data_IF_721005776842
#
_entry.id   IF_721005776842
#
_cell.length_a   1.000
_cell.length_b   1.000
_cell.length_c   1.000
_cell.angle_alpha   90.00
_cell.angle_beta   90.00
_cell.angle_gamma   90.00
#
_symmetry.space_group_name_H-M   'P 1'
#
loop_
_entity.id
_entity.type
_entity.pdbx_description
1 polymer ?
#
# COMPACT_ATOMS: atom_id res chain seq x y z
N UNK A 1 12.02 -22.34 -59.83
CA UNK A 1 11.19 -21.17 -59.57
C UNK A 1 10.59 -21.24 -58.28
N UNK A 2 11.44 -20.77 -57.29
CA UNK A 2 11.20 -20.53 -55.91
C UNK A 2 10.11 -19.63 -55.08
N UNK A 3 9.27 -19.63 -54.85
CA UNK A 3 8.08 -19.37 -54.37
C UNK A 3 8.24 -18.78 -52.98
N UNK A 4 8.80 -17.11 -52.91
CA UNK A 4 8.74 -16.67 -51.36
C UNK A 4 7.61 -16.59 -50.23
N UNK A 5 7.29 -17.48 -49.84
CA UNK A 5 6.13 -17.55 -48.48
C UNK A 5 6.15 -16.03 -48.13
N UNK A 6 4.90 -15.21 -47.89
CA UNK A 6 4.81 -13.81 -47.49
C UNK A 6 4.50 -13.85 -45.72
N UNK A 7 5.35 -12.94 -44.84
CA UNK A 7 4.72 -12.68 -43.64
C UNK A 7 3.61 -13.13 -43.29
N UNK A 8 2.34 -12.73 -44.11
CA UNK A 8 1.17 -13.24 -43.26
C UNK A 8 0.82 -14.65 -43.70
N UNK A 9 1.42 -15.57 -44.33
CA UNK A 9 0.93 -16.57 -44.57
C UNK A 9 1.94 -17.70 -43.08
N UNK A 10 2.87 -17.30 -42.75
CA UNK A 10 3.84 -17.74 -41.68
C UNK A 10 3.23 -17.88 -40.35
N UNK A 11 2.52 -16.95 -40.22
CA UNK A 11 1.19 -16.92 -38.92
C UNK A 11 0.25 -17.74 -39.11
N UNK A 12 -0.33 -18.28 -39.89
CA UNK A 12 -1.43 -19.02 -40.25
C UNK A 12 -0.85 -20.54 -39.95
N UNK A 13 0.31 -21.42 -40.08
CA UNK A 13 0.31 -22.70 -40.40
C UNK A 13 1.45 -23.07 -38.71
N UNK A 14 1.04 -22.57 -37.52
CA UNK A 14 1.71 -23.20 -36.38
C UNK A 14 0.80 -24.03 -35.99
N UNK A 15 0.08 -25.16 -35.84
CA UNK A 15 -0.59 -25.89 -34.98
C UNK A 15 0.20 -26.41 -34.51
N UNK A 16 0.59 -26.65 -33.28
CA UNK A 16 1.24 -27.61 -32.60
C UNK A 16 0.26 -28.39 -31.31
N UNK A 17 0.18 -29.49 -31.55
CA UNK A 17 -0.77 -30.20 -30.46
C UNK A 17 -0.01 -30.13 -29.12
N UNK A 18 -0.83 -29.47 -28.44
CA UNK A 18 -0.17 -29.95 -26.63
C UNK A 18 -1.49 -29.23 -25.80
N UNK A 19 -1.84 -30.11 -25.15
CA UNK A 19 -3.25 -30.12 -24.67
C UNK A 19 -3.00 -29.50 -23.39
N UNK A 20 -3.55 -28.09 -23.85
CA UNK A 20 -3.54 -26.87 -22.17
C UNK A 20 -5.01 -26.98 -21.72
N UNK A 21 -5.41 -27.17 -21.09
CA UNK A 21 -6.28 -26.83 -20.54
C UNK A 21 -7.11 -25.52 -20.61
N UNK A 22 -7.88 -25.00 -21.38
CA UNK A 22 -8.35 -23.55 -21.36
C UNK A 22 -9.36 -23.56 -20.64
N UNK A 23 -9.18 -22.43 -19.82
CA UNK A 23 -10.41 -21.94 -18.81
C UNK A 23 -10.51 -20.59 -19.83
N UNK A 24 -11.65 -20.91 -20.46
CA UNK A 24 -12.39 -19.93 -21.22
C UNK A 24 -12.88 -19.05 -20.47
N UNK A 25 -11.64 -17.91 -21.11
CA UNK A 25 -11.95 -16.29 -20.74
C UNK A 25 -13.49 -16.16 -21.80
N UNK A 26 -14.44 -15.89 -21.70
CA UNK A 26 -15.30 -15.08 -22.57
C UNK A 26 -15.00 -13.16 -22.42
N UNK A 27 -14.42 -13.28 -23.55
CA UNK A 27 -14.21 -11.72 -23.46
C UNK A 27 -15.12 -10.98 -24.30
N UNK A 28 -16.39 -10.08 -23.50
CA UNK A 28 -17.61 -9.93 -23.83
C UNK A 28 -16.49 -8.47 -24.75
N UNK A 29 -16.78 -8.25 -25.73
CA UNK A 29 -16.45 -6.69 -26.72
C UNK A 29 -17.12 -5.91 -25.48
N UNK A 30 -16.57 -5.36 -24.89
CA UNK A 30 -17.04 -3.75 -24.26
C UNK A 30 -15.33 -3.10 -25.41
N UNK A 31 -16.48 -1.63 -25.82
CA UNK A 31 -15.76 -0.88 -26.44
C UNK A 31 -14.07 -1.25 -26.15
N UNK A 32 -12.94 -1.54 -27.01
CA UNK A 32 -11.82 -1.28 -26.65
C UNK A 32 -11.55 0.13 -26.25
N UNK A 33 -10.47 0.70 -25.49
CA UNK A 33 -10.56 1.99 -24.62
C UNK A 33 -9.02 1.87 -25.55
N UNK A 34 -8.99 3.03 -26.57
CA UNK A 34 -8.02 3.40 -27.72
C UNK A 34 -6.68 2.91 -26.21
N UNK A 35 -5.91 1.78 -27.07
CA UNK A 35 -5.14 1.39 -26.39
C UNK A 35 -3.64 2.35 -26.87
N UNK A 36 -2.98 3.04 -26.08
CA UNK A 36 -2.22 3.77 -26.37
C UNK A 36 -0.99 2.95 -26.73
N UNK A 37 -0.39 2.70 -27.87
CA UNK A 37 1.05 2.40 -27.90
C UNK A 37 1.95 2.51 -27.12
N UNK A 38 2.78 1.20 -26.61
CA UNK A 38 3.57 1.03 -25.41
C UNK A 38 4.61 2.09 -25.43
N UNK A 39 4.78 2.75 -26.77
CA UNK A 39 5.50 4.08 -27.24
C UNK A 39 4.82 5.14 -26.36
N UNK A 40 3.62 5.40 -26.51
CA UNK A 40 2.97 6.83 -26.60
C UNK A 40 3.08 7.09 -25.00
N UNK A 41 3.44 8.51 -24.57
CA UNK A 41 3.73 8.79 -22.94
C UNK A 41 2.05 9.09 -22.63
N UNK A 42 1.65 8.28 -21.64
CA UNK A 42 0.65 8.94 -20.09
C UNK A 42 0.43 10.05 -19.96
N UNK A 43 -0.24 10.72 -20.53
CA UNK A 43 -0.83 12.01 -19.64
C UNK A 43 -0.93 11.83 -18.71
N UNK A 44 -0.40 11.70 -17.04
CA UNK A 44 -0.41 12.04 -15.92
C UNK A 44 -0.39 13.10 -15.17
N UNK A 45 -1.47 13.33 -13.96
CA UNK A 45 -1.53 14.38 -13.23
C UNK A 45 -1.33 14.17 -11.84
N UNK A 46 -1.47 15.00 -10.84
CA UNK A 46 -0.59 14.29 -9.59
C UNK A 46 -1.21 15.30 -8.44
N UNK A 47 -2.34 14.87 -7.08
CA UNK A 47 -2.36 15.48 -6.42
C UNK A 47 -1.75 15.45 -5.30
N UNK A 48 -1.24 16.62 -4.32
CA UNK A 48 -0.09 16.25 -3.86
C UNK A 48 1.42 16.60 -3.80
N UNK A 49 2.31 17.61 -4.09
CA UNK A 49 3.54 17.49 -4.59
C UNK A 49 4.30 17.58 -3.70
N UNK A 50 4.35 17.99 -2.53
CA UNK A 50 5.41 18.07 -1.75
C UNK A 50 6.02 16.75 -1.35
N UNK A 51 6.96 16.93 -0.42
CA UNK A 51 7.43 15.65 -0.15
C UNK A 51 7.54 14.10 -0.59
N UNK A 52 7.14 13.05 0.18
CA UNK A 52 6.68 11.89 -0.84
C UNK A 52 6.06 12.30 -1.88
N UNK A 53 5.08 12.87 -2.53
CA UNK A 53 4.31 13.10 -3.74
C UNK A 53 5.73 13.20 -4.47
N UNK A 54 6.89 14.13 -4.19
CA UNK A 54 7.54 14.94 -5.31
C UNK A 54 8.29 13.73 -5.89
N UNK A 55 8.74 12.70 -4.72
CA UNK A 55 9.36 11.57 -5.33
C UNK A 55 8.65 10.59 -6.31
N UNK A 56 7.13 10.55 -5.89
CA UNK A 56 6.41 9.74 -7.16
C UNK A 56 6.17 10.48 -8.44
N UNK A 57 5.55 11.57 -8.58
CA UNK A 57 6.12 12.34 -9.76
C UNK A 57 7.34 12.36 -10.33
N UNK A 58 8.76 12.42 -9.59
CA UNK A 58 9.77 11.93 -10.29
C UNK A 58 10.18 11.23 -10.97
N UNK A 59 9.32 9.58 -9.93
CA UNK A 59 9.40 8.57 -10.00
C UNK A 59 8.61 8.12 -11.82
N UNK A 60 7.66 8.83 -12.56
CA UNK A 60 6.85 8.73 -13.29
C UNK A 60 6.87 9.64 -14.44
N UNK A 61 8.28 10.89 -14.37
CA UNK A 61 8.59 11.88 -15.06
C UNK A 61 9.33 11.60 -16.20
N UNK A 62 9.41 9.78 -16.84
CA UNK A 62 9.27 9.99 -18.06
C UNK A 62 8.16 9.79 -18.97
N UNK A 63 7.03 9.80 -18.35
CA UNK A 63 5.26 10.32 -19.14
C UNK A 63 5.43 11.66 -19.00
N UNK A 64 4.03 12.23 -19.20
CA UNK A 64 3.77 13.75 -19.38
C UNK A 64 2.97 14.05 -18.18
N UNK A 65 3.55 14.63 -17.49
CA UNK A 65 3.06 15.50 -16.41
C UNK A 65 2.20 17.01 -16.95
N UNK A 66 1.19 16.17 -17.13
CA UNK A 66 0.18 17.53 -17.69
C UNK A 66 -0.76 18.72 -16.51
N UNK A 67 -1.09 18.28 -15.10
CA UNK A 67 -1.24 18.96 -13.90
C UNK A 67 -0.83 18.67 -12.67
N UNK A 68 -0.63 19.81 -12.00
CA UNK A 68 -0.23 19.58 -10.51
C UNK A 68 -1.17 20.34 -9.80
N UNK A 69 -1.80 19.39 -8.57
CA UNK A 69 -2.55 19.94 -7.33
C UNK A 69 -2.19 19.32 -6.10
N UNK A 70 -2.07 21.40 -5.66
CA UNK A 70 -1.80 21.57 -4.00
C UNK A 70 -2.40 22.30 -3.16
N UNK A 71 -2.82 22.52 -2.33
CA UNK A 71 -3.38 23.08 -1.01
C UNK A 71 -2.65 23.94 -0.59
N UNK A 72 -0.97 24.29 -0.84
CA UNK A 72 -0.10 24.88 0.11
C UNK A 72 0.59 25.58 -1.88
N UNK A 73 0.02 26.82 -1.72
CA UNK A 73 0.82 27.27 -3.33
C UNK A 73 2.14 27.36 -3.04
N UNK A 74 3.19 27.41 -1.74
CA UNK A 74 4.43 27.04 -1.94
C UNK A 74 5.13 26.08 -2.69
N UNK A 75 4.37 25.00 -1.69
CA UNK A 75 4.97 23.26 -2.53
C UNK A 75 4.23 23.11 -4.01
N UNK A 76 3.44 23.88 -3.91
CA UNK A 76 2.81 23.71 -5.70
C UNK A 76 3.89 24.57 -6.81
N UNK A 77 4.34 25.89 -6.31
CA UNK A 77 5.21 26.80 -7.32
C UNK A 77 6.35 25.80 -7.51
N UNK A 78 7.07 25.77 -6.13
CA UNK A 78 8.21 24.77 -6.69
C UNK A 78 7.98 22.99 -7.09
N UNK A 79 6.81 22.96 -7.55
CA UNK A 79 6.81 21.54 -8.56
C UNK A 79 6.53 22.26 -9.63
N UNK A 80 5.85 23.41 -10.22
CA UNK A 80 5.63 23.99 -11.04
C UNK A 80 7.22 24.41 -11.89
N UNK A 81 7.51 24.92 -11.03
CA UNK A 81 9.40 25.02 -11.70
C UNK A 81 9.71 23.63 -12.55
N UNK A 82 9.38 22.74 -11.64
CA UNK A 82 10.25 21.39 -12.24
C UNK A 82 9.31 21.43 -13.53
N UNK A 83 7.76 21.44 -13.42
CA UNK A 83 7.25 20.67 -14.54
C UNK A 83 6.37 21.96 -15.40
N UNK A 84 7.40 22.88 -16.01
CA UNK A 84 6.68 24.39 -16.01
C UNK A 84 5.30 24.13 -17.18
N UNK A 85 5.40 23.36 -17.91
CA UNK A 85 4.30 23.15 -19.05
C UNK A 85 3.32 22.41 -18.12
N UNK A 86 2.88 22.09 -17.13
CA UNK A 86 2.04 21.71 -16.14
C UNK A 86 1.40 22.79 -16.06
N UNK A 87 -0.27 22.44 -15.90
CA UNK A 87 -0.95 23.37 -15.40
C UNK A 87 -1.32 23.10 -13.66
N UNK A 88 -2.00 24.49 -13.04
CA UNK A 88 -1.55 23.88 -11.48
C UNK A 88 -3.25 24.18 -11.16
N UNK A 89 -3.35 23.73 -9.91
CA UNK A 89 -4.61 23.57 -9.38
C UNK A 89 -4.80 23.88 -7.92
N UNK A 90 -5.43 24.15 -7.24
CA UNK A 90 -5.51 24.37 -5.78
C UNK A 90 -6.59 23.21 -4.75
N UNK A 91 -7.56 22.86 -5.86
CA UNK A 91 -8.63 21.84 -5.82
C UNK A 91 -8.34 20.86 -7.26
N UNK A 92 -8.48 19.33 -6.19
CA UNK A 92 -8.33 18.27 -7.06
C UNK A 92 -9.57 17.96 -8.02
N UNK A 93 -10.48 18.18 -7.49
CA UNK A 93 -12.15 17.89 -7.60
C UNK A 93 -11.93 18.72 -9.08
N UNK A 94 -11.73 20.31 -9.33
CA UNK A 94 -11.92 20.99 -10.06
C UNK A 94 -10.91 20.76 -11.47
N UNK A 95 -9.60 19.91 -11.09
CA UNK A 95 -8.44 19.73 -11.92
C UNK A 95 -9.19 18.14 -12.55
N UNK A 96 -9.84 17.65 -11.69
CA UNK A 96 -9.95 16.23 -12.16
C UNK A 96 -11.42 16.19 -13.43
N UNK A 97 -12.30 17.24 -13.14
CA UNK A 97 -13.40 17.51 -13.66
C UNK A 97 -13.05 18.33 -15.38
N UNK A 98 -12.05 19.36 -15.32
CA UNK A 98 -11.69 20.15 -16.03
C UNK A 98 -10.55 19.22 -17.30
N UNK A 99 -9.59 18.29 -16.65
CA UNK A 99 -8.62 17.32 -17.30
C UNK A 99 -9.55 15.84 -17.85
N UNK A 100 -10.24 15.19 -16.89
CA UNK A 100 -10.70 13.99 -17.43
C UNK A 100 -10.55 13.35 -18.65
N UNK A 101 -11.21 14.26 -19.22
CA UNK A 101 -10.69 13.54 -21.19
C UNK A 101 -9.26 13.36 -21.96
N UNK A 102 -8.38 14.38 -20.80
CA UNK A 102 -7.31 14.50 -21.55
C UNK A 102 -5.79 13.49 -20.93
N UNK A 103 -6.27 13.50 -19.67
CA UNK A 103 -5.48 11.75 -18.92
C UNK A 103 -5.82 11.27 -18.84
N UNK A 104 -4.36 10.02 -18.48
CA UNK A 104 -4.62 8.52 -18.45
C UNK A 104 -4.56 7.95 -16.89
N UNK A 105 -3.92 8.93 -16.23
CA UNK A 105 -3.98 8.30 -14.74
C UNK A 105 -3.47 9.64 -14.35
N UNK A 106 -3.53 8.79 -12.46
CA UNK A 106 -3.52 10.00 -11.59
C UNK A 106 -2.42 9.43 -10.77
N UNK A 107 -1.99 10.20 -10.26
CA UNK A 107 -1.05 9.85 -8.72
C UNK A 107 -1.75 10.80 -7.46
N UNK A 108 -1.53 10.43 -6.40
CA UNK A 108 -1.61 10.81 -5.26
C UNK A 108 -0.68 10.74 -3.92
N UNK A 109 -0.56 11.75 -3.94
CA UNK A 109 0.77 11.84 -2.36
C UNK A 109 0.18 12.69 -1.62
N UNK A 110 -1.09 12.82 -1.09
CA UNK A 110 -1.64 14.00 -0.10
C UNK A 110 -1.41 12.93 1.55
N UNK A 111 -1.59 13.49 2.72
CA UNK A 111 -2.33 12.87 3.62
C UNK A 111 -2.80 11.56 3.55
N UNK A 112 -3.06 11.03 4.34
CA UNK A 112 -4.07 9.59 4.62
C UNK A 112 -5.31 9.90 4.30
N UNK A 113 -5.39 10.62 5.23
CA UNK A 113 -7.07 11.38 5.23
C UNK A 113 -7.69 11.74 3.65
N UNK A 114 -6.92 12.21 3.09
CA UNK A 114 -7.89 12.38 1.62
C UNK A 114 -7.08 11.11 0.62
N UNK A 115 -6.67 10.45 0.90
CA UNK A 115 -6.43 9.56 -0.24
C UNK A 115 -7.73 8.85 -0.97
N UNK A 116 -8.62 8.15 0.09
CA UNK A 116 -9.69 7.87 -0.20
C UNK A 116 -10.60 8.53 -1.43
N UNK A 117 -10.73 9.61 -1.27
CA UNK A 117 -11.82 10.52 -1.98
C UNK A 117 -11.22 10.99 -3.52
N UNK A 118 -9.87 11.48 -3.11
CA UNK A 118 -9.16 11.17 -3.94
C UNK A 118 -8.96 10.56 -5.49
N UNK A 119 -8.65 9.18 -4.53
CA UNK A 119 -8.81 8.02 -5.66
C UNK A 119 -9.96 7.75 -6.30
N UNK A 120 -11.17 7.79 -5.14
CA UNK A 120 -11.98 7.06 -5.74
C UNK A 120 -12.70 8.14 -6.96
N UNK A 121 -12.59 9.55 -6.69
CA UNK A 121 -12.69 10.18 -7.67
C UNK A 121 -12.43 10.04 -9.02
N UNK A 122 -11.27 9.51 -9.34
CA UNK A 122 -9.98 9.30 -10.41
C UNK A 122 -10.46 8.26 -10.96
N UNK A 123 -10.81 7.09 -10.25
CA UNK A 123 -11.27 5.68 -10.31
C UNK A 123 -12.65 5.86 -10.95
N UNK A 124 -13.87 6.50 -10.91
CA UNK A 124 -14.95 6.89 -11.37
C UNK A 124 -14.73 7.36 -12.86
N UNK A 125 -13.92 8.69 -13.02
CA UNK A 125 -13.48 8.73 -13.90
C UNK A 125 -12.42 7.94 -14.98
N UNK A 126 -12.89 6.88 -14.53
CA UNK A 126 -11.92 6.00 -15.71
C UNK A 126 -10.57 5.83 -15.32
N UNK A 127 -9.66 6.98 -14.54
CA UNK A 127 -8.11 6.70 -14.41
C UNK A 127 -7.57 5.87 -13.69
N UNK A 128 -6.28 5.32 -14.10
CA UNK A 128 -5.20 5.01 -13.53
C UNK A 128 -4.65 5.36 -12.28
N UNK A 129 -4.81 4.50 -11.14
CA UNK A 129 -4.59 5.36 -10.05
C UNK A 129 -3.15 4.70 -9.43
N UNK A 130 -2.15 5.89 -8.82
CA UNK A 130 -0.84 5.25 -8.30
C UNK A 130 -1.45 6.40 -6.85
N UNK A 131 -1.35 5.65 -5.54
CA UNK A 131 -1.71 6.13 -4.46
C UNK A 131 -1.12 5.75 -3.53
N UNK A 132 -0.57 7.34 -2.87
CA UNK A 132 0.69 6.59 -1.80
C UNK A 132 0.07 5.73 -0.32
N UNK A 133 0.85 5.33 0.30
CA UNK A 133 0.30 4.14 1.57
C UNK A 133 0.36 5.34 2.69
N UNK A 134 -0.62 5.21 4.09
CA UNK A 134 -1.22 4.32 3.81
C UNK A 134 -2.35 4.03 3.04
N UNK A 135 -2.78 3.18 1.44
CA UNK A 135 -3.94 3.37 0.78
C UNK A 135 -5.14 4.40 1.51
N UNK A 136 -5.69 4.25 2.04
CA UNK A 136 -6.63 4.72 2.77
C UNK A 136 -6.67 4.92 4.14
N UNK A 137 -7.94 5.73 5.23
CA UNK A 137 -7.41 6.33 6.07
C UNK A 137 -8.48 5.17 7.18
N UNK A 138 -9.18 4.35 6.80
CA UNK A 138 -10.25 3.77 7.15
C UNK A 138 -10.39 2.00 6.43
N UNK A 139 -10.87 1.74 6.99
CA UNK A 139 -10.70 0.09 6.56
C UNK A 139 -12.20 -0.49 5.48
N UNK A 140 -13.08 0.64 5.55
CA UNK A 140 -14.22 0.98 4.79
C UNK A 140 -13.69 1.42 3.16
N UNK A 141 -12.92 2.02 3.70
CA UNK A 141 -11.94 2.74 2.19
C UNK A 141 -11.59 2.39 1.01
N UNK A 142 -10.48 1.82 2.36
CA UNK A 142 -9.70 0.52 1.47
C UNK A 142 -10.69 -0.75 0.81
N UNK A 143 -11.57 -1.29 1.14
CA UNK A 143 -12.28 -1.94 0.53
C UNK A 143 -12.61 -1.38 -0.70
N UNK A 144 -13.65 -0.48 -0.72
CA UNK A 144 -14.03 0.56 -1.80
C UNK A 144 -13.50 0.94 -2.56
N UNK A 145 -11.94 0.93 -2.31
CA UNK A 145 -11.25 1.26 -3.20
C UNK A 145 -10.86 0.49 -4.35
N UNK A 146 -10.56 -0.99 -3.84
CA UNK A 146 -10.43 -2.20 -4.21
C UNK A 146 -11.43 -3.08 -5.09
N UNK A 147 -12.83 -2.35 -4.39
CA UNK A 147 -14.19 -2.79 -5.48
C UNK A 147 -14.28 -1.74 -6.92
N UNK A 148 -13.50 -0.73 -6.55
CA UNK A 148 -13.68 0.24 -7.49
C UNK A 148 -12.84 0.00 -8.78
N UNK A 149 -11.83 0.24 -8.29
CA UNK A 149 -10.32 -0.50 -9.35
C UNK A 149 -10.93 -1.74 -10.07
N UNK A 150 -11.14 -2.81 -9.76
CA UNK A 150 -11.53 -4.16 -9.83
C UNK A 150 -12.89 -3.89 -10.83
N UNK A 151 -14.03 -3.21 -10.30
CA UNK A 151 -15.22 -2.76 -11.09
C UNK A 151 -15.20 -1.74 -12.36
N UNK A 152 -14.34 -0.67 -12.79
CA UNK A 152 -13.76 -0.61 -13.47
C UNK A 152 -12.49 -0.75 -14.57
N UNK A 153 -12.02 -2.31 -13.82
CA UNK A 153 -10.88 -2.99 -14.81
C UNK A 153 -9.51 -1.42 -15.05
N UNK A 154 -9.79 -1.17 -14.24
CA UNK A 154 -7.88 0.20 -13.77
C UNK A 154 -6.75 -0.41 -12.96
N UNK A 155 -6.11 -0.39 -13.79
CA UNK A 155 -4.87 -0.45 -13.20
C UNK A 155 -4.35 0.58 -11.97
N UNK A 156 -3.59 0.03 -11.23
CA UNK A 156 -3.73 0.05 -9.56
C UNK A 156 -2.94 0.16 -9.23
N UNK A 157 -1.49 1.07 -8.31
CA UNK A 157 -0.73 0.57 -7.47
C UNK A 157 -0.63 1.49 -6.28
N UNK A 158 -0.65 0.63 -5.09
CA UNK A 158 0.06 1.85 -3.73
C UNK A 158 1.28 1.88 -3.90
N UNK A 159 1.78 3.19 -3.01
CA UNK A 159 2.71 3.28 -2.93
C UNK A 159 4.34 2.49 -1.80
N UNK A 160 4.16 1.84 -1.78
CA UNK A 160 4.82 0.32 -1.27
C UNK A 160 6.21 -0.15 -2.07
N UNK A 161 6.91 1.35 -1.93
CA UNK A 161 7.95 1.16 -3.03
C UNK A 161 8.81 -0.22 -2.49
N UNK A 162 9.49 -0.62 -1.11
CA UNK A 162 9.87 -1.85 -0.96
C UNK A 162 9.27 -3.39 -1.78
N UNK A 163 7.57 -3.09 -1.88
CA UNK A 163 7.44 -4.53 -2.75
C UNK A 163 8.08 -4.47 -3.93
N UNK A 164 9.25 -3.59 -4.87
CA UNK A 164 9.85 -3.60 -5.71
C UNK A 164 11.41 -4.42 -5.52
N UNK A 165 11.61 -4.38 -3.90
CA UNK A 165 12.77 -4.83 -3.21
C UNK A 165 13.51 -6.15 -3.82
N UNK A 166 14.75 -6.10 -4.38
CA UNK A 166 15.11 -7.64 -4.51
C UNK A 166 15.35 -8.41 -3.49
N UNK A 167 15.97 -7.86 -2.07
CA UNK A 167 15.42 -8.48 -1.05
C UNK A 167 14.28 -8.87 -0.62
N UNK A 168 12.96 -8.41 -0.50
CA UNK A 168 11.53 -8.93 -0.14
C UNK A 168 11.14 -10.35 -1.27
N UNK A 169 11.52 -9.86 -2.56
CA UNK A 169 11.31 -10.98 -3.63
C UNK A 169 12.00 -12.24 -3.14
N UNK A 170 12.94 -12.53 -2.86
CA UNK A 170 13.95 -13.55 -2.68
C UNK A 170 13.35 -13.77 -1.16
N UNK A 171 12.70 -13.60 -0.16
CA UNK A 171 12.25 -13.90 1.00
C UNK A 171 11.31 -14.56 1.17
N UNK A 172 10.45 -13.90 -0.41
CA UNK A 172 9.27 -15.01 -0.13
C UNK A 172 9.39 -16.06 -1.26
N UNK A 173 10.30 -16.04 -2.21
CA UNK A 173 10.54 -17.05 -2.88
C UNK A 173 11.47 -18.16 -1.59
N UNK A 174 12.64 -17.95 -0.94
CA UNK A 174 12.29 -18.97 0.01
C UNK A 174 11.51 -19.35 1.17
N UNK A 175 10.16 -18.40 1.91
CA UNK A 175 9.85 -19.25 2.51
C UNK A 175 8.13 -19.83 1.08
N UNK A 176 8.38 -19.34 -0.04
CA UNK A 176 6.84 -20.05 -0.39
C UNK A 176 7.32 -21.78 -1.36
N UNK A 177 9.29 -21.87 -1.44
CA UNK A 177 10.02 -23.23 -1.49
C UNK A 177 9.82 -23.80 -0.43
N UNK A 178 9.54 -23.26 0.67
CA UNK A 178 8.92 -24.24 2.19
C UNK A 178 10.73 -24.07 2.52
N UNK A 179 11.84 -23.11 2.78
CA UNK A 179 13.07 -23.53 3.25
C UNK A 179 13.40 -23.16 4.85
N UNK A 180 11.88 -23.16 4.97
CA UNK A 180 12.28 -23.10 7.07
C UNK A 180 10.82 -23.78 6.82
N UNK A 181 9.97 -24.88 6.59
CA UNK A 181 9.38 -25.53 6.59
C UNK A 181 8.06 -24.48 6.58
N UNK A 182 6.94 -25.44 7.05
CA UNK A 182 5.18 -24.32 7.26
C UNK A 182 5.22 -24.00 8.35
N UNK A 183 5.52 -22.07 7.75
CA UNK A 183 5.45 -20.93 8.85
C UNK A 183 4.30 -20.86 9.37
N UNK A 184 3.48 -20.80 11.06
CA UNK A 184 2.64 -20.57 11.81
C UNK A 184 2.75 -19.44 12.72
N UNK A 185 4.20 -19.11 12.79
CA UNK A 185 3.81 -17.47 13.59
C UNK A 185 5.16 -16.77 12.48
N UNK A 186 4.23 -15.21 12.94
CA UNK A 186 5.36 -14.64 12.01
C UNK A 186 5.30 -12.83 13.19
N UNK A 187 6.54 -12.17 13.11
CA UNK A 187 6.74 -10.70 14.08
C UNK A 187 7.24 -9.57 13.26
N UNK A 188 6.48 -8.74 13.08
CA UNK A 188 7.29 -7.41 12.51
C UNK A 188 7.20 -6.38 13.63
N UNK A 189 8.42 -5.68 13.27
CA UNK A 189 8.59 -4.59 14.51
C UNK A 189 9.68 -3.18 13.82
N UNK A 190 8.99 -1.90 14.06
CA UNK A 190 9.78 -0.97 13.90
C UNK A 190 10.20 -0.15 15.08
N UNK A 191 11.26 0.37 14.67
CA UNK A 191 11.56 1.25 16.33
C UNK A 191 11.21 3.23 16.46
N UNK A 192 10.17 3.46 15.43
CA UNK A 192 9.17 4.13 14.97
C UNK A 192 8.68 4.71 16.02
N UNK A 193 8.22 5.49 16.84
CA UNK A 193 7.18 5.99 17.68
C UNK A 193 6.24 7.77 16.90
N UNK A 194 4.90 7.58 17.36
CA UNK A 194 4.16 8.81 17.24
C UNK A 194 3.77 8.77 17.85
N UNK A 195 3.57 10.16 19.09
CA UNK A 195 3.00 10.25 20.10
C UNK A 195 3.15 11.43 20.92
N UNK A 196 1.99 11.80 21.80
CA UNK A 196 1.83 13.01 22.43
C UNK A 196 1.38 14.11 21.59
N UNK A 197 0.66 14.08 20.68
CA UNK A 197 -0.21 15.19 19.75
C UNK A 197 -1.04 15.89 20.26
N UNK A 198 -0.55 16.95 20.33
CA UNK A 198 -2.14 18.22 20.74
C UNK A 198 -2.10 19.13 19.92
N UNK A 199 -3.71 19.30 19.61
CA UNK A 199 -4.01 20.83 18.78
C UNK A 199 -3.41 21.97 19.36
N UNK A 200 -2.96 22.92 19.32
CA UNK A 200 -2.34 24.54 19.47
C UNK A 200 -3.76 25.23 18.85
N UNK A 201 -4.00 26.09 19.32
CA UNK A 201 -5.28 26.89 19.27
C UNK A 201 -4.33 28.67 18.74
N UNK A 202 -4.95 29.36 18.26
CA UNK A 202 -4.95 30.82 18.25
C UNK A 202 -3.75 31.47 17.14
N UNK A 203 -3.17 29.99 16.55
CA UNK A 203 -2.49 30.48 15.16
C UNK A 203 -2.90 30.37 14.19
N UNK A 204 -2.73 31.38 13.25
CA UNK A 204 -3.59 32.13 11.91
C UNK A 204 -2.49 30.95 10.63
N UNK A 205 -3.92 30.83 10.04
CA UNK A 205 -3.96 29.85 8.67
C UNK A 205 -2.85 30.85 7.93
N UNK A 206 -1.48 30.04 7.07
CA UNK A 206 -0.50 30.50 6.29
C UNK A 206 -1.18 30.84 5.42
N UNK A 207 -0.58 32.20 4.85
CA UNK A 207 -1.71 32.92 3.13
C UNK A 207 -1.22 32.02 2.65
N UNK A 208 -0.19 30.94 2.35
CA UNK A 208 -0.44 30.04 1.07
C UNK A 208 -1.01 28.82 0.99
N UNK A 209 -1.67 28.62 2.42
CA UNK A 209 -2.17 27.50 2.53
C UNK A 209 -3.94 27.94 2.74
N UNK A 210 -4.32 26.85 2.01
CA UNK A 210 -6.17 26.33 1.89
C UNK A 210 -6.35 25.52 2.94
N UNK A 211 -6.88 25.65 4.02
CA UNK A 211 -6.55 25.58 5.22
C UNK A 211 -8.23 24.42 5.04
N UNK A 212 -9.49 24.70 4.44
CA UNK A 212 -10.20 24.58 4.47
C UNK A 212 -9.99 22.69 3.54
N UNK A 213 -9.51 23.39 2.26
CA UNK A 213 -9.35 21.80 1.32
C UNK A 213 -8.60 20.99 1.79
N UNK A 214 -7.56 21.46 2.69
CA UNK A 214 -6.26 21.20 3.19
C UNK A 214 -7.05 19.83 4.58
N UNK A 215 -7.80 20.29 4.75
CA UNK A 215 -9.10 19.40 5.94
C UNK A 215 -10.10 18.48 5.16
N UNK A 216 -9.75 18.97 3.89
CA UNK A 216 -10.76 17.64 3.07
C UNK A 216 -12.35 17.02 3.40
N UNK A 217 -11.89 16.32 3.67
CA UNK A 217 -12.90 15.11 4.32
C UNK A 217 -13.48 14.97 5.92
N UNK A 218 -12.02 15.15 6.49
CA UNK A 218 -11.65 15.39 8.02
C UNK A 218 -12.59 16.30 8.77
N UNK A 219 -12.99 16.14 9.88
CA UNK A 219 -13.98 17.24 10.91
C UNK A 219 -13.43 18.50 10.78
N UNK A 220 -14.37 19.79 10.63
CA UNK A 220 -14.11 21.13 10.41
C UNK A 220 -13.52 21.63 12.10
N UNK A 221 -12.11 21.61 11.86
CA UNK A 221 -11.33 22.60 12.81
C UNK A 221 -10.24 23.33 12.38
N UNK A 222 -10.42 24.96 13.64
CA UNK A 222 -9.40 25.48 13.70
C UNK A 222 -7.82 24.74 13.14
N UNK A 223 -7.33 25.98 12.47
CA UNK A 223 -5.45 25.62 12.35
C UNK A 223 -5.05 25.76 13.40
N UNK A 224 -4.01 24.25 12.97
CA UNK A 224 -3.31 23.47 14.29
C UNK A 224 -1.34 23.51 13.71
N UNK A 225 -0.77 25.01 14.38
CA UNK A 225 0.68 24.65 13.82
C UNK A 225 0.85 23.46 13.82
N UNK A 226 2.01 23.17 13.07
CA UNK A 226 2.94 21.98 12.56
C UNK A 226 1.95 20.65 12.24
N UNK A 227 0.70 21.07 12.42
CA UNK A 227 -0.25 19.64 11.33
C UNK A 227 0.36 19.09 10.18
N UNK A 228 0.24 20.58 9.60
CA UNK A 228 0.84 20.88 7.94
C UNK A 228 2.65 21.33 7.84
N UNK A 229 3.49 21.24 7.52
CA UNK A 229 2.99 19.84 6.31
C UNK A 229 3.54 18.05 7.09
N UNK A 230 3.72 18.10 8.22
CA UNK A 230 4.84 16.87 9.07
C UNK A 230 3.50 16.19 10.03
N UNK A 231 3.51 16.60 10.73
CA UNK A 231 2.45 16.17 12.42
C UNK A 231 1.79 15.73 12.04
N UNK A 232 0.36 16.26 10.65
CA UNK A 232 -0.57 15.34 10.70
C UNK A 232 -0.78 13.57 11.14
N UNK A 233 0.39 13.31 10.76
CA UNK A 233 0.53 11.42 11.06
C UNK A 233 0.34 11.24 12.84
N UNK A 234 0.32 12.07 13.53
CA UNK A 234 0.22 12.11 15.02
C UNK A 234 -1.02 11.85 15.30
N UNK A 235 -2.16 12.45 14.53
CA UNK A 235 -3.43 12.91 14.63
C UNK A 235 -4.61 12.26 13.44
N UNK A 236 -5.46 11.33 14.74
CA UNK A 236 -6.65 10.30 14.55
C UNK A 236 -7.33 10.73 13.54
N UNK A 237 -7.40 12.23 13.27
CA UNK A 237 -8.33 13.04 12.30
C UNK A 237 -7.71 13.26 11.64
N UNK A 238 -6.35 13.00 10.84
CA UNK A 238 -5.73 13.05 9.26
C UNK A 238 -4.56 12.05 9.44
N UNK A 239 -4.24 11.06 10.23
CA UNK A 239 -3.42 9.91 10.21
C UNK A 239 -3.30 9.07 11.02
N UNK A 240 -2.97 7.37 10.69
CA UNK A 240 -2.64 6.47 11.20
C UNK A 240 -1.86 5.92 11.85
N UNK A 241 -1.02 6.73 12.36
CA UNK A 241 -0.09 6.44 13.42
C UNK A 241 0.87 5.45 13.31
N UNK A 242 1.98 5.19 13.42
CA UNK A 242 2.99 4.40 13.07
C UNK A 242 2.45 3.06 12.15
N UNK A 243 1.65 2.40 13.02
CA UNK A 243 1.35 1.17 12.35
C UNK A 243 0.45 1.53 10.89
N UNK A 244 -0.23 2.50 10.23
CA UNK A 244 -0.24 2.56 9.43
C UNK A 244 0.61 3.23 8.59
N UNK A 245 1.42 3.94 8.85
CA UNK A 245 2.18 4.33 8.35
C UNK A 245 3.77 3.03 7.41
N UNK A 246 3.73 2.59 8.80
CA UNK A 246 4.77 1.44 8.24
C UNK A 246 4.23 0.43 8.62
N UNK A 247 3.17 0.01 8.50
CA UNK A 247 2.46 -1.48 8.32
C UNK A 247 2.67 -1.68 6.99
N UNK A 248 2.04 -0.91 6.14
CA UNK A 248 2.07 -1.23 4.54
C UNK A 248 3.50 -1.47 3.93
N UNK A 249 4.25 -1.03 5.00
CA UNK A 249 5.63 -1.63 4.38
C UNK A 249 6.42 -2.67 5.01
N UNK A 250 5.99 -3.17 6.24
CA UNK A 250 7.16 -4.54 7.02
C UNK A 250 5.94 -5.79 6.71
N UNK A 251 4.45 -4.83 7.08
CA UNK A 251 3.82 -6.26 6.83
C UNK A 251 3.63 -6.86 5.78
N UNK A 252 4.04 -6.20 4.51
CA UNK A 252 3.65 -5.78 3.21
C UNK A 252 4.25 -7.73 2.94
N UNK A 253 5.39 -7.62 3.25
CA UNK A 253 6.86 -9.04 2.98
C UNK A 253 5.71 -10.34 3.88
N UNK A 254 5.47 -10.12 4.61
CA UNK A 254 4.75 -11.31 5.42
C UNK A 254 3.29 -11.60 4.95
N UNK A 255 2.51 -10.67 4.03
CA UNK A 255 1.32 -10.86 3.25
C UNK A 255 1.49 -11.21 1.87
N UNK A 256 2.42 -10.88 1.03
CA UNK A 256 3.64 -12.07 0.25
C UNK A 256 3.71 -13.07 0.31
N UNK A 257 4.54 -13.29 1.32
CA UNK A 257 5.15 -14.58 1.83
C UNK A 257 4.47 -15.60 1.94
N UNK A 258 2.99 -15.38 2.47
CA UNK A 258 2.46 -16.36 3.41
C UNK A 258 0.93 -16.15 2.81
N UNK A 259 0.43 -15.68 1.63
CA UNK A 259 -0.86 -15.26 0.89
C UNK A 259 -1.56 -15.00 2.03
N UNK A 260 -1.61 -13.66 2.53
CA UNK A 260 -1.81 -13.54 3.45
C UNK A 260 -3.10 -12.20 3.08
N UNK A 261 -4.48 -12.08 3.25
CA UNK A 261 -5.28 -11.23 3.17
C UNK A 261 -6.10 -10.80 4.32
N UNK A 262 -6.88 -11.77 5.09
CA UNK A 262 -7.88 -11.08 6.13
C UNK A 262 -7.86 -11.69 7.29
N UNK A 263 -7.25 -10.95 8.53
CA UNK A 263 -7.58 -11.59 9.41
C UNK A 263 -8.67 -12.30 10.24
N UNK A 264 -9.04 -13.05 11.09
CA UNK A 264 -10.20 -13.23 11.95
C UNK A 264 -10.61 -12.75 13.23
N UNK A 265 -9.27 -13.06 14.13
CA UNK A 265 -9.46 -12.09 15.43
C UNK A 265 -7.97 -11.06 15.25
N UNK A 266 -8.26 -9.95 16.02
CA UNK A 266 -7.41 -8.67 16.10
C UNK A 266 -7.54 -8.34 17.76
N UNK A 267 -6.34 -8.61 18.11
CA UNK A 267 -5.80 -7.55 19.78
C UNK A 267 -4.71 -7.06 19.66
N UNK A 268 -5.05 -5.83 20.54
CA UNK A 268 -3.86 -4.81 19.98
C UNK A 268 -3.90 -4.18 21.70
N UNK A 269 -2.64 -4.02 22.28
CA UNK A 269 -2.12 -3.40 23.32
C UNK A 269 -1.29 -2.24 23.18
N UNK A 270 -1.91 -1.55 23.88
CA UNK A 270 -1.10 -0.12 23.65
C UNK A 270 -1.35 0.69 24.96
N UNK A 271 -1.01 1.83 25.37
CA UNK A 271 -1.31 3.11 26.60
C UNK A 271 -2.46 3.08 26.37
N UNK A 272 -3.07 3.83 27.55
CA UNK A 272 -4.37 4.27 27.47
C UNK A 272 -5.19 5.03 26.14
N UNK A 273 -6.01 5.07 25.85
CA UNK A 273 -6.46 5.56 24.18
C UNK A 273 -6.64 7.21 24.26
N UNK A 274 -5.44 7.83 23.42
CA UNK A 274 -5.99 8.82 23.44
C UNK A 274 -6.77 9.62 22.36
N UNK A 275 -7.98 10.33 22.50
CA UNK A 275 -8.62 10.21 21.51
C UNK A 275 -8.59 11.55 19.93
N UNK A 276 -7.54 11.77 20.78
CA UNK A 276 -6.78 13.39 19.72
C UNK A 276 -5.84 12.64 18.83
N UNK A 277 -4.46 12.13 19.66
CA UNK A 277 -3.55 11.54 19.37
C UNK A 277 -3.03 9.84 19.17
N UNK A 278 -2.38 9.69 18.37
CA UNK A 278 -2.00 8.60 18.16
C UNK A 278 -1.03 8.05 19.34
N UNK A 279 -0.87 6.53 19.86
CA UNK A 279 -0.17 6.23 20.32
C UNK A 279 1.55 6.32 20.44
N UNK A 280 2.13 6.62 21.03
CA UNK A 280 3.54 6.22 21.38
C UNK A 280 4.05 5.14 20.59
N UNK A 281 3.88 3.53 21.24
CA UNK A 281 3.90 2.18 21.20
C UNK A 281 2.47 1.17 20.54
N UNK A 282 2.50 0.66 20.02
CA UNK A 282 1.23 -0.74 19.77
C UNK A 282 1.99 -1.79 19.89
N UNK A 283 1.75 -2.81 20.60
CA UNK A 283 1.80 -4.04 20.09
C UNK A 283 0.66 -4.63 19.76
N UNK A 284 0.27 -5.36 18.65
CA UNK A 284 -1.38 -5.73 17.87
C UNK A 284 -0.96 -7.72 17.21
N UNK A 285 -1.46 -8.32 17.73
CA UNK A 285 -2.00 -9.71 16.90
C UNK A 285 -2.72 -10.05 16.30
N UNK A 286 -2.60 -10.81 15.46
CA UNK A 286 -3.90 -11.08 14.24
C UNK A 286 -3.81 -12.46 14.44
N UNK A 287 -4.68 -13.14 14.10
CA UNK A 287 -4.97 -13.99 13.75
C UNK A 287 -5.27 -14.92 11.94
N UNK A 288 -4.29 -15.18 11.13
CA UNK A 288 -5.15 -15.56 9.82
C UNK A 288 -5.62 -16.84 9.87
N UNK A 289 -6.90 -17.37 9.06
CA UNK A 289 -7.36 -18.64 8.81
C UNK A 289 -6.12 -19.13 8.15
N UNK A 290 -6.28 -20.71 8.11
CA UNK A 290 -5.67 -21.66 6.92
C UNK A 290 -6.43 -21.45 5.45
N UNK A 291 -5.21 -21.69 4.59
CA UNK A 291 -5.23 -21.05 3.33
C UNK A 291 -4.48 -22.07 2.48
N UNK A 292 -5.91 -22.51 1.78
CA UNK A 292 -5.47 -24.15 1.01
C UNK A 292 -5.03 -25.35 1.72
N UNK A 293 -3.26 -25.35 1.33
CA UNK A 293 -2.81 -26.40 2.21
C UNK A 293 -1.53 -25.62 3.17
N UNK A 294 -1.56 -24.36 3.52
CA UNK A 294 -0.80 -23.81 3.97
C UNK A 294 -1.72 -23.14 5.31
N UNK A 295 -0.77 -23.60 6.79
CA UNK A 295 -1.43 -23.57 8.24
C UNK A 295 -2.35 -22.25 8.58
N UNK A 296 -2.61 -22.24 9.80
CA UNK A 296 -3.25 -20.76 10.30
C UNK A 296 -1.60 -20.12 10.99
N UNK A 297 -1.81 -18.95 10.29
CA UNK A 297 -0.93 -17.66 10.57
C UNK A 297 -1.00 -16.84 12.28
N UNK A 298 -0.46 -16.75 12.93
CA UNK A 298 -0.51 -15.74 14.31
C UNK A 298 1.03 -14.76 13.54
N UNK A 299 0.00 -13.28 13.19
CA UNK A 299 0.78 -12.43 12.85
C UNK A 299 1.08 -11.47 14.05
N UNK A 300 2.38 -10.74 15.10
CA UNK A 300 2.18 -9.93 16.02
C UNK A 300 3.32 -8.78 15.09
N UNK A 301 2.92 -7.76 15.57
CA UNK A 301 2.82 -5.76 15.14
C UNK A 301 3.76 -5.73 16.36
N UNK A 302 4.81 -4.69 16.54
CA UNK A 302 4.82 -4.29 17.45
C UNK A 302 5.69 -2.76 17.11
N UNK A 303 5.48 -1.80 17.97
CA UNK A 303 6.37 -0.57 17.57
C UNK A 303 6.93 0.33 18.39
N UNK A 304 7.06 1.77 18.34
CA UNK A 304 7.46 2.83 19.89
C UNK A 304 8.89 1.94 20.43
N UNK A 305 9.52 0.89 19.81
CA UNK A 305 10.60 0.18 20.37
C UNK A 305 10.40 -1.05 21.30
N UNK A 306 9.12 -1.41 20.86
CA UNK A 306 8.60 -2.95 21.46
C UNK A 306 9.02 -3.34 20.30
N UNK A 307 9.34 -4.82 20.57
CA UNK A 307 9.66 -5.93 19.82
C UNK A 307 9.53 -7.63 20.29
N UNK A 308 10.05 -8.76 19.40
CA UNK A 308 9.32 -9.64 20.04
C UNK A 308 10.94 -10.20 21.02
N UNK A 309 10.54 -11.00 22.11
CA UNK A 309 11.22 -11.34 22.48
C UNK A 309 12.05 -12.07 22.18
N UNK A 310 12.20 -13.31 21.37
CA UNK A 310 12.56 -14.12 20.77
C UNK A 310 13.75 -13.62 20.12
N UNK A 311 13.57 -12.86 19.73
CA UNK A 311 14.86 -11.80 18.66
C UNK A 311 15.91 -11.34 19.71
N UNK A 312 15.93 -11.51 21.12
CA UNK A 312 17.16 -11.55 22.01
C UNK A 312 17.89 -12.99 22.28
N UNK A 313 17.14 -14.05 22.23
CA UNK A 313 17.98 -15.37 21.72
C UNK A 313 18.47 -15.81 20.99
N UNK A 314 18.02 -14.84 19.23
CA UNK A 314 18.87 -15.19 18.20
C UNK A 314 20.42 -14.75 18.14
N UNK A 315 21.09 -15.32 17.31
CA UNK A 315 22.40 -15.39 17.23
C UNK A 315 22.63 -15.81 15.87
N UNK A 316 24.01 -14.55 15.57
CA UNK A 316 24.63 -15.25 14.09
C UNK A 316 25.46 -16.45 14.16
N UNK A 317 26.31 -16.94 13.20
CA UNK A 317 26.95 -17.86 12.91
C UNK A 317 28.34 -18.06 14.11
N UNK A 318 28.35 -16.69 14.49
CA UNK A 318 29.51 -16.59 15.29
C UNK A 318 28.89 -16.66 17.08
N UNK A 319 27.80 -16.65 17.56
CA UNK A 319 26.99 -16.69 18.94
C UNK A 319 26.93 -15.29 19.14
N UNK A 320 26.98 -14.52 18.18
CA UNK A 320 26.53 -12.78 18.65
C UNK A 320 25.00 -12.28 18.36
N UNK A 321 24.59 -11.67 19.54
CA UNK A 321 23.65 -11.80 19.31
C UNK A 321 22.92 -10.85 18.06
N UNK A 322 21.69 -11.09 17.55
CA UNK A 322 21.43 -10.28 16.48
C UNK A 322 20.77 -8.95 16.34
N UNK A 323 21.50 -7.85 16.24
CA UNK A 323 21.13 -6.52 16.61
C UNK A 323 20.39 -6.20 14.95
N UNK A 324 18.58 -6.20 15.41
CA UNK A 324 17.96 -5.38 13.92
C UNK A 324 16.95 -4.64 14.68
N UNK A 325 17.56 -3.55 14.31
CA UNK A 325 16.54 -2.35 15.10
C UNK A 325 14.61 -2.40 14.11
N UNK A 326 14.48 -2.78 12.91
CA UNK A 326 13.48 -3.12 12.45
C UNK A 326 13.35 -4.17 11.40
N UNK A 327 12.31 -4.72 11.02
CA UNK A 327 12.45 -6.13 10.49
C UNK A 327 11.15 -6.67 10.71
N UNK A 328 11.30 -8.06 9.92
CA UNK A 328 10.12 -9.16 10.25
C UNK A 328 10.96 -10.76 10.64
N UNK A 329 10.55 -11.43 10.92
CA UNK A 329 11.35 -12.71 11.54
C UNK A 329 9.73 -13.74 11.29
N UNK A 330 9.71 -15.07 10.68
CA UNK A 330 9.42 -16.00 10.43
C UNK A 330 9.72 -17.20 10.71
N UNK A 331 8.55 -17.61 11.64
CA UNK A 331 8.64 -19.31 12.68
C UNK A 331 7.80 -20.06 11.56
N UNK A 332 8.98 -21.01 11.28
CA UNK A 332 8.62 -21.80 10.30
C UNK A 332 8.80 -23.43 11.26
N UNK A 333 8.56 -24.63 10.82
CA UNK A 333 8.59 -26.05 11.61
C UNK A 333 10.04 -26.20 11.45
N UNK A 334 10.71 -25.84 10.55
CA UNK A 334 11.96 -26.37 9.98
C UNK A 334 12.97 -25.40 10.54
N UNK A 335 12.70 -24.19 10.81
CA UNK A 335 13.70 -22.81 11.13
C UNK A 335 13.22 -21.74 10.66
N UNK A 336 13.98 -20.24 10.92
CA UNK A 336 13.66 -19.37 10.63
C UNK A 336 14.28 -18.31 9.71
N UNK A 337 13.39 -17.14 9.01
CA UNK A 337 13.92 -15.92 8.83
C UNK A 337 13.72 -14.62 8.95
N UNK A 338 14.79 -14.14 9.55
CA UNK A 338 14.97 -12.60 9.69
C UNK A 338 15.36 -12.03 8.39
N UNK A 339 14.62 -10.77 8.96
CA UNK A 339 14.69 -10.09 7.35
C UNK A 339 14.30 -8.40 7.71
N UNK A 340 14.66 -7.46 6.89
CA UNK A 340 14.47 -6.15 6.62
C UNK A 340 14.48 -5.91 5.22
N UNK A 341 14.28 -4.69 5.07
CA UNK A 341 14.97 -4.18 3.46
C UNK A 341 15.45 -4.60 2.67
N UNK A 342 16.76 -4.31 3.08
CA UNK A 342 18.05 -5.07 2.45
C UNK A 342 18.78 -6.17 2.41
N UNK A 343 18.49 -6.95 3.89
CA UNK A 343 19.36 -8.31 4.02
C UNK A 343 18.07 -9.20 4.69
N UNK A 344 18.77 -10.62 4.59
CA UNK A 344 17.75 -11.37 5.50
C UNK A 344 19.42 -12.55 5.95
N UNK A 345 18.58 -13.08 6.50
CA UNK A 345 19.50 -14.13 7.73
C UNK A 345 18.15 -15.77 7.47
N UNK A 346 18.89 -16.71 7.04
CA UNK A 346 18.37 -18.42 7.94
C UNK A 346 18.45 -19.01 8.94
N UNK A 347 17.72 -19.20 9.65
CA UNK A 347 18.01 -19.49 11.37
C UNK A 347 17.50 -20.90 11.62
N UNK A 348 18.40 -21.69 12.57
CA UNK A 348 19.78 -21.59 13.00
C UNK A 348 21.04 -21.01 11.99
N UNK A 349 21.83 -20.18 11.87
CA UNK A 349 22.85 -20.15 11.53
C UNK A 349 23.82 -20.99 10.75
N UNK A 350 23.88 -22.36 11.63
CA UNK A 350 24.80 -23.38 11.25
C UNK A 350 24.30 -23.96 10.21
N UNK A 351 22.67 -24.61 11.09
CA UNK A 351 22.04 -25.24 9.93
C UNK A 351 21.77 -24.99 8.78
N UNK A 352 21.70 -23.79 8.44
CA UNK A 352 21.66 -23.58 7.10
C UNK A 352 22.92 -22.84 6.22
N UNK A 353 23.79 -23.24 6.74
CA UNK A 353 25.44 -22.83 6.54
C UNK A 353 25.66 -23.77 4.79
N UNK A 354 25.21 -24.82 4.71
CA UNK A 354 25.19 -25.68 3.11
C UNK A 354 23.81 -25.43 2.63
N UNK A 355 23.06 -24.93 2.98
CA UNK A 355 21.45 -25.03 2.48
C UNK A 355 21.94 -23.92 0.59
N UNK A 356 21.60 -25.25 -0.17
CA UNK A 356 21.45 -24.99 -1.56
C UNK A 356 20.02 -24.20 -1.51
N UNK A 357 20.33 -22.54 -1.74
CA UNK A 357 18.85 -21.49 -2.17
C UNK A 357 18.38 -22.38 -3.68
N UNK A 358 16.63 -21.86 -3.70
CA UNK A 358 16.15 -22.13 -4.72
C UNK A 358 17.02 -21.20 -5.72
N UNK A 359 16.52 -21.22 -7.44
CA UNK A 359 16.89 -20.26 -8.20
C UNK A 359 15.89 -19.42 -8.40
N UNK A 360 15.93 -18.50 -8.44
CA UNK A 360 14.72 -17.03 -8.18
C UNK A 360 13.80 -17.64 -9.45
N UNK A 361 12.81 -17.83 -9.00
CA UNK A 361 10.97 -17.50 -9.65
C UNK A 361 10.70 -16.66 -9.94
N UNK A 362 10.69 -15.46 -9.02
CA UNK A 362 9.80 -14.03 -9.03
C UNK A 362 10.65 -13.29 -10.01
N UNK A 363 10.53 -12.89 -11.36
CA UNK A 363 10.82 -12.01 -12.13
C UNK A 363 11.24 -10.33 -11.44
N UNK A 364 12.55 -10.48 -11.55
CA UNK A 364 13.62 -9.04 -11.44
C UNK A 364 12.59 -8.05 -11.44
N UNK A 365 12.49 -6.93 -10.37
CA UNK A 365 11.76 -5.70 -10.89
C UNK A 365 12.21 -4.76 -11.89
N UNK A 366 11.37 -4.12 -12.33
CA UNK A 366 11.87 -3.01 -13.00
C UNK A 366 11.67 -1.64 -12.77
N UNK A 367 11.41 -1.81 -11.21
CA UNK A 367 10.80 -0.51 -10.15
C UNK A 367 9.59 -0.13 -10.24
N UNK A 368 9.52 -0.05 -8.76
CA UNK A 368 7.68 0.37 -8.56
C UNK A 368 7.16 1.00 -9.37
N UNK A 369 7.63 2.18 -9.70
CA UNK A 369 6.85 3.36 -10.52
C UNK A 369 6.72 2.75 -12.21
N UNK A 370 7.96 2.14 -12.28
CA UNK A 370 7.97 1.44 -13.40
C UNK A 370 6.78 0.71 -13.89
N UNK A 371 6.38 -0.30 -13.09
CA UNK A 371 5.88 -1.45 -12.94
C UNK A 371 4.59 -0.75 -13.37
N UNK A 372 3.74 0.25 -12.95
CA UNK A 372 2.85 0.89 -12.68
C UNK A 372 2.60 1.34 -14.43
N UNK A 373 3.64 1.94 -14.71
CA UNK A 373 3.25 2.47 -16.07
C UNK A 373 2.98 1.61 -17.18
N UNK A 374 4.36 0.25 -17.05
CA UNK A 374 4.33 -0.70 -18.11
C UNK A 374 2.95 -1.79 -18.13
N UNK A 375 2.28 -2.01 -16.92
CA UNK A 375 1.24 -2.49 -16.92
C UNK A 375 -0.29 -1.67 -17.34
N UNK A 376 -0.09 -0.21 -17.58
CA UNK A 376 -1.10 0.78 -18.00
C UNK A 376 -0.83 0.32 -19.69
N UNK A 377 0.33 0.50 -19.88
CA UNK A 377 0.28 0.91 -21.38
C UNK A 377 0.28 -0.96 -21.91
N UNK A 378 0.45 -2.03 -21.30
CA UNK A 378 0.31 -3.14 -21.65
C UNK A 378 -1.03 -3.49 -21.17
N UNK A 379 -1.85 -3.19 -20.75
CA UNK A 379 -3.41 -3.91 -19.82
C UNK A 379 -2.60 -5.06 -18.99
N UNK A 380 -1.57 -4.66 -18.07
CA UNK A 380 -1.42 -5.87 -17.27
C UNK A 380 -1.45 -5.72 -15.79
N UNK A 381 -1.17 -6.31 -14.60
CA UNK A 381 -1.81 -6.01 -13.53
C UNK A 381 -0.45 -5.63 -12.88
N UNK A 382 0.05 -4.98 -11.72
CA UNK A 382 0.72 -4.57 -10.64
C UNK A 382 0.91 -5.20 -9.89
N UNK A 383 1.87 -5.57 -9.28
CA UNK A 383 2.19 -6.42 -7.67
C UNK A 383 1.77 -6.05 -6.61
N UNK A 384 1.58 -4.98 -6.44
CA UNK A 384 0.43 -3.90 -5.13
C UNK A 384 -0.34 -2.97 -5.86
N UNK A 385 -1.62 -4.06 -6.88
CA UNK A 385 -2.61 -3.60 -6.81
C UNK A 385 -3.37 -2.90 -5.84
N UNK A 386 -4.64 -2.63 -6.00
CA UNK A 386 -5.78 -2.21 -5.23
C UNK A 386 -6.37 -3.52 -4.77
N UNK A 387 -6.56 -4.57 -4.83
CA UNK A 387 -6.82 -5.55 -4.53
C UNK A 387 -5.76 -6.58 -3.81
N UNK A 388 -4.91 -6.29 -3.68
CA UNK A 388 -3.49 -7.12 -3.03
C UNK A 388 -3.49 -5.81 -1.88
N UNK A 389 -3.20 -4.60 -2.15
CA UNK A 389 -2.74 -3.67 -1.39
C UNK A 389 -3.93 -3.16 -0.31
N UNK A 390 -5.62 -3.21 -0.79
CA UNK A 390 -6.90 -2.83 -0.22
C UNK A 390 -6.33 -4.06 0.96
N UNK A 391 -6.11 -5.54 1.11
CA UNK A 391 -6.81 -6.43 2.23
C UNK A 391 -5.77 -5.98 3.30
N UNK A 392 -4.03 -5.70 2.80
CA UNK A 392 -3.41 -5.77 3.52
C UNK A 392 -3.23 -4.14 4.65
N UNK A 393 -3.98 -3.12 3.53
CA UNK A 393 -4.20 -1.66 4.53
C UNK A 393 -5.48 -2.06 5.13
N UNK A 394 -6.52 -2.57 5.29
CA UNK A 394 -7.49 -3.36 5.87
C UNK A 394 -7.00 -4.18 7.32
N UNK A 395 -6.22 -5.22 6.53
CA UNK A 395 -5.56 -5.97 8.00
C UNK A 395 -4.80 -5.10 9.00
N UNK A 396 -4.07 -3.48 8.51
CA UNK A 396 -3.50 -2.98 9.10
C UNK A 396 -4.17 -2.08 10.10
N UNK A 397 -4.84 -1.21 9.08
CA UNK A 397 -5.84 -0.32 10.07
C UNK A 397 -6.86 -1.11 10.88
N UNK A 398 -7.22 -2.38 10.74
CA UNK A 398 -7.88 -3.09 11.84
C UNK A 398 -7.29 -3.13 12.89
N UNK A 399 -5.93 -3.19 13.34
CA UNK A 399 -4.93 -3.09 14.38
C UNK A 399 -5.29 -1.86 15.03
N UNK A 400 -5.47 -0.89 14.40
CA UNK A 400 -5.59 1.05 14.91
C UNK A 400 -7.26 0.70 15.68
N UNK A 401 -8.34 -0.06 14.47
CA UNK A 401 -10.03 -0.11 15.35
C UNK A 401 -9.69 -1.10 16.83
N UNK A 402 -9.27 -1.93 16.59
CA UNK A 402 -8.81 -3.00 17.83
C UNK A 402 -8.18 -2.14 19.01
N UNK A 403 -7.28 -1.65 18.99
CA UNK A 403 -6.91 -0.06 19.58
C UNK A 403 -7.53 0.57 20.56
N UNK A 404 -8.25 1.16 19.81
CA UNK A 404 -9.25 2.58 19.71
C UNK A 404 -10.48 1.83 20.35
N UNK A 405 -11.01 0.89 20.15
CA UNK A 405 -12.06 0.23 20.93
C UNK A 405 -12.11 -0.38 22.25
N UNK A 406 -10.53 -0.98 22.24
CA UNK A 406 -9.83 -1.28 23.45
C UNK A 406 -10.60 -2.78 23.59
N UNK A 407 -10.79 -3.58 22.49
CA UNK A 407 -11.23 -5.27 22.46
C UNK A 407 -10.28 -5.62 21.46
N UNK A 408 -10.48 -7.09 21.86
CA UNK A 408 -10.23 -8.12 21.12
C UNK A 408 -11.37 -7.85 20.05
N UNK A 409 -11.21 -7.64 18.64
CA UNK A 409 -12.33 -7.84 17.52
C UNK A 409 -12.42 -8.76 17.01
N UNK A 410 -13.91 -9.42 16.50
CA UNK A 410 -13.87 -10.64 15.51
C UNK A 410 -14.38 -10.62 14.13
N UNK A 411 -13.55 -10.02 13.19
CA UNK A 411 -13.49 -9.84 11.35
C UNK A 411 -14.65 -10.55 10.41
N UNK A 412 -15.59 -10.03 9.98
CA UNK A 412 -16.17 -10.85 9.39
C UNK A 412 -15.44 -10.04 7.37
N UNK A 413 -14.74 -10.06 7.59
CA UNK A 413 -13.75 -9.63 6.12
C UNK A 413 -15.25 -9.87 4.65
N UNK A 414 -15.70 -11.09 4.53
CA UNK A 414 -16.80 -11.06 3.60
C UNK A 414 -18.00 -9.86 3.76
N UNK A 415 -18.44 -9.33 4.62
CA UNK A 415 -19.66 -8.59 5.54
C UNK A 415 -18.80 -6.99 5.64
N UNK A 416 -17.61 -7.18 5.54
CA UNK A 416 -17.25 -6.10 6.24
C UNK A 416 -17.46 -5.12 8.04
N UNK A 417 -17.88 -6.56 8.95
CA UNK A 417 -18.34 -6.62 9.98
C UNK A 417 -17.38 -7.06 10.93
N UNK A 418 -16.99 -6.10 12.60
CA UNK A 418 -16.91 -6.68 13.37
C UNK A 418 -18.28 -7.23 14.30
N UNK A 419 -18.18 -8.61 14.97
CA UNK A 419 -18.90 -9.47 14.82
C UNK A 419 -19.18 -9.26 16.35
N UNK A 420 -18.54 -9.03 17.14
CA UNK A 420 -18.57 -8.77 18.98
C UNK A 420 -18.41 -7.85 19.52
N UNK A 421 -18.58 -6.77 18.58
CA UNK A 421 -17.93 -4.97 19.18
C UNK A 421 -18.90 -3.80 17.99
N UNK A 422 -19.95 -3.28 18.72
CA UNK A 422 -20.13 -1.84 17.94
C UNK A 422 -19.51 -0.93 17.94
N UNK A 423 -18.68 -0.80 19.22
CA UNK A 423 -18.41 0.40 19.19
C UNK A 423 -16.74 0.11 17.81
N UNK A 424 -16.16 -0.70 17.55
CA UNK A 424 -15.31 -1.32 17.32
C UNK A 424 -15.58 -1.32 15.64
N UNK A 425 -17.21 -1.59 15.09
CA UNK A 425 -17.94 -1.56 14.09
C UNK A 425 -18.09 -0.23 13.57
N UNK A 426 -18.19 0.96 14.32
CA UNK A 426 -18.15 2.21 14.00
C UNK A 426 -16.67 2.78 13.92
N UNK A 427 -15.97 2.48 14.08
CA UNK A 427 -14.40 2.65 13.79
C UNK A 427 -13.83 2.24 12.30
N UNK A 428 -14.68 1.19 12.13
CA UNK A 428 -14.24 0.79 10.38
C UNK A 428 -14.53 1.87 9.21
N UNK A 429 -15.22 2.93 9.90
CA UNK A 429 -15.67 3.83 8.59
C UNK A 429 -15.62 5.40 9.41
N UNK A 430 -15.65 6.16 8.64
CA UNK A 430 -15.72 7.64 9.06
C UNK A 430 -16.86 8.39 8.41
N UNK A 431 -17.38 9.57 8.84
CA UNK A 431 -18.30 10.34 8.34
C UNK A 431 -17.73 11.48 7.51
N UNK A 432 -17.55 11.71 6.55
CA UNK A 432 -17.49 12.92 5.76
C UNK A 432 -17.98 14.16 6.28
N UNK A 433 -17.02 15.17 6.54
CA UNK A 433 -17.73 16.70 6.46
C UNK A 433 -18.35 16.91 5.06
N UNK A 434 -19.50 17.90 5.68
CA UNK A 434 -20.31 18.05 4.32
C UNK A 434 -19.74 18.75 3.11
N UNK A 435 -20.22 18.65 2.13
CA UNK A 435 -19.15 18.87 0.14
C UNK A 435 -18.10 17.63 -0.19
N UNK A 436 -17.93 16.90 0.90
CA UNK A 436 -17.29 15.36 0.65
C UNK A 436 -17.69 14.45 0.59
N UNK A 437 -16.97 13.47 -0.62
CA UNK A 437 -17.55 11.69 -0.79
C UNK A 437 -16.93 11.34 -0.97
N UNK A 438 -17.21 9.63 -0.58
CA UNK A 438 -16.08 9.21 -1.03
C UNK A 438 -16.73 8.02 -2.30
#
# INVERSE_FOLDING_TARGET
>A
MKSSMNRREFLRSGVCSGTVVAIGYHVNSAAAADLKSPNEKLNIVAVGTGNRARADIDGVASENIVALCDVDANILGRAAENYSSARTYRDFRVMLEREAEKIDAVVIGTPDHSHAPDAAMALRLGKHVYCEKPLTHTVFEARTLAELAKKNRLVTQMGTQIHAGDNYRRVVELVQTGAIGKVREAHVWVSVSYGGARFTTGSPVPKQLDWDLWLGPAPERPYSEGVHPNYWRYFWNYGTGVLGDFGCHYMDLVHWALDLRHPTTIAAEGPPVDPVGTPPWLIVRYEYPARAELPPVKLTWYDGGRRPELLGELRDRHGKPLDWKSGQLFVGEEGMIISDYGRHMLLPADKFADYKRPESFIPKSVGHHREWIEAIKNCATTTCNFDYSGALVEAVLLGNVAYRSGQTIEWDAEHLTVRNSREAQQLIHKEYRKGWTL
#
